data_IF_219690778362
#
_entry.id   IF_219690778362
#
_cell.length_a   1.000
_cell.length_b   1.000
_cell.length_c   1.000
_cell.angle_alpha   90.00
_cell.angle_beta   90.00
_cell.angle_gamma   90.00
#
_symmetry.space_group_name_H-M   'P 1'
#
loop_
_entity.id
_entity.type
_entity.pdbx_description
1 polymer ?
#
# COMPACT_ATOMS: atom_id res chain seq x y z
N UNK A 1 -32.38 16.35 -0.11
CA UNK A 1 -31.65 15.40 -0.67
C UNK A 1 -31.66 13.58 -0.20
N UNK A 2 -32.51 13.30 -0.92
CA UNK A 2 -32.71 11.62 -0.68
C UNK A 2 -31.34 10.86 -0.32
N UNK A 3 -30.70 10.90 1.07
CA UNK A 3 -29.37 9.63 0.80
C UNK A 3 -30.10 8.54 0.01
N UNK A 4 -29.31 7.85 -0.77
CA UNK A 4 -29.71 6.11 -1.15
C UNK A 4 -29.13 5.58 -0.33
N UNK A 5 -30.15 4.65 0.35
CA UNK A 5 -30.06 3.47 1.03
C UNK A 5 -28.64 2.73 0.96
N UNK A 6 -28.37 2.14 1.66
CA UNK A 6 -27.10 1.39 1.82
C UNK A 6 -27.79 -0.37 1.27
N UNK A 7 -27.37 -0.38 0.01
CA UNK A 7 -27.26 -1.75 -0.40
C UNK A 7 -26.19 -2.51 0.48
N UNK A 8 -26.65 -3.21 0.80
CA UNK A 8 -26.55 -4.43 2.29
C UNK A 8 -25.54 -5.64 1.72
N UNK A 9 -24.54 -5.50 1.06
CA UNK A 9 -23.30 -5.76 0.63
C UNK A 9 -22.09 -5.42 1.37
N UNK A 10 -21.75 -6.51 2.58
CA UNK A 10 -20.26 -5.89 2.66
C UNK A 10 -19.49 -6.27 1.58
N UNK A 11 -18.56 -5.21 2.12
CA UNK A 11 -17.46 -5.53 1.33
C UNK A 11 -16.76 -6.73 1.53
N UNK A 12 -16.78 -7.79 0.58
CA UNK A 12 -15.81 -8.86 0.45
C UNK A 12 -14.88 -8.20 -0.16
N UNK A 13 -14.03 -7.25 0.74
CA UNK A 13 -12.59 -7.17 -0.40
C UNK A 13 -11.74 -8.69 -0.18
N UNK A 14 -11.87 -9.64 -1.17
CA UNK A 14 -11.23 -10.85 -1.16
C UNK A 14 -9.31 -10.39 -0.86
N UNK A 15 -8.74 -10.88 -0.11
CA UNK A 15 -7.48 -10.86 0.36
C UNK A 15 -6.46 -10.83 -0.78
N UNK A 16 -5.52 -9.65 -1.30
CA UNK A 16 -4.61 -9.70 -1.85
C UNK A 16 -3.84 -11.34 -2.53
N UNK A 17 -3.75 -11.74 -1.39
CA UNK A 17 -3.08 -13.62 -1.71
C UNK A 17 -4.19 -14.18 -2.91
N UNK A 18 -5.29 -13.52 -3.01
CA UNK A 18 -6.51 -14.64 -3.92
C UNK A 18 -6.16 -13.91 -5.65
N UNK A 19 -5.56 -13.29 -5.88
CA UNK A 19 -5.32 -12.71 -7.05
C UNK A 19 -4.43 -12.58 -7.87
N UNK A 20 -2.75 -13.34 -7.95
CA UNK A 20 -2.03 -12.86 -8.90
C UNK A 20 -1.08 -14.67 -8.61
N UNK A 21 -2.07 -15.55 -8.89
CA UNK A 21 -0.78 -16.46 -9.52
C UNK A 21 -0.02 -17.05 -10.41
N UNK A 22 -0.27 -16.05 -11.79
CA UNK A 22 0.31 -16.26 -12.67
C UNK A 22 1.63 -14.91 -12.42
N UNK A 23 2.65 -15.33 -12.44
CA UNK A 23 4.01 -14.88 -12.40
C UNK A 23 4.12 -14.31 -10.84
N UNK A 24 3.42 -14.61 -9.64
CA UNK A 24 4.03 -14.31 -7.79
C UNK A 24 3.07 -15.31 -7.40
N UNK A 25 4.24 -16.13 -7.72
CA UNK A 25 3.53 -17.51 -6.81
C UNK A 25 3.82 -17.42 -5.50
N UNK A 26 2.93 -17.17 -4.50
CA UNK A 26 2.70 -17.19 -3.04
C UNK A 26 2.52 -18.84 -3.15
N UNK A 27 3.25 -19.78 -2.59
CA UNK A 27 3.00 -21.36 -2.29
C UNK A 27 2.46 -21.15 -1.49
N UNK A 28 1.15 -21.68 -1.28
CA UNK A 28 -0.05 -22.34 -0.03
C UNK A 28 0.03 -23.75 -0.20
N UNK A 29 0.77 -23.73 1.11
CA UNK A 29 1.35 -25.44 1.66
C UNK A 29 0.16 -26.13 1.84
N UNK A 30 -0.72 -26.88 0.87
CA UNK A 30 -2.21 -27.17 0.76
C UNK A 30 -2.08 -28.36 1.49
N UNK A 31 -1.11 -29.48 1.70
CA UNK A 31 -1.24 -30.23 2.80
C UNK A 31 -1.24 -30.17 4.17
N UNK A 32 -0.56 -28.71 4.81
CA UNK A 32 -1.25 -28.54 6.09
C UNK A 32 -2.27 -27.31 6.49
N UNK A 33 -3.19 -27.30 5.59
CA UNK A 33 -4.45 -26.47 5.75
C UNK A 33 -5.44 -26.96 6.86
N UNK A 34 -5.36 -26.07 7.21
CA UNK A 34 -7.01 -26.54 8.10
C UNK A 34 -7.95 -26.53 7.40
N UNK A 35 -8.54 -27.16 6.58
CA UNK A 35 -9.54 -27.54 5.53
C UNK A 35 -10.42 -26.49 5.51
N UNK A 36 -11.24 -25.97 7.25
CA UNK A 36 -11.77 -25.08 6.83
C UNK A 36 -11.76 -23.36 6.54
N UNK A 37 -10.64 -23.24 6.41
CA UNK A 37 -10.39 -21.89 5.83
C UNK A 37 -9.71 -22.04 4.12
N UNK A 38 -10.24 -23.15 4.04
CA UNK A 38 -9.51 -23.13 2.17
C UNK A 38 -9.92 -22.15 1.68
N UNK A 39 -11.28 -21.85 1.73
CA UNK A 39 -11.92 -21.17 0.87
C UNK A 39 -11.13 -19.52 0.51
N UNK A 40 -10.56 -18.99 1.78
CA UNK A 40 -9.93 -18.04 1.98
C UNK A 40 -8.59 -18.10 1.31
N UNK A 41 -8.60 -19.13 0.51
CA UNK A 41 -6.94 -19.22 -0.50
C UNK A 41 -7.66 -19.69 -2.02
N UNK A 42 -8.72 -19.44 -2.32
CA UNK A 42 -9.68 -19.38 -3.50
C UNK A 42 -9.17 -18.24 -4.77
N UNK A 43 -8.52 -18.59 -5.58
CA UNK A 43 -8.57 -17.61 -6.75
C UNK A 43 -10.00 -17.09 -6.94
N UNK A 44 -9.88 -15.96 -6.75
CA UNK A 44 -11.36 -15.19 -8.08
C UNK A 44 -11.02 -14.98 -9.10
N UNK A 45 -11.45 -15.03 -10.32
CA UNK A 45 -11.20 -14.90 -11.62
C UNK A 45 -11.49 -13.37 -12.29
N UNK A 46 -12.88 -13.02 -11.41
CA UNK A 46 -13.22 -12.11 -12.08
C UNK A 46 -12.65 -10.67 -10.87
N UNK A 47 -11.84 -10.05 -11.54
CA UNK A 47 -11.51 -9.10 -10.13
C UNK A 47 -10.72 -7.78 -11.36
N UNK A 48 -11.26 -6.82 -10.79
CA UNK A 48 -10.58 -5.20 -11.16
C UNK A 48 -8.93 -4.53 -10.36
N UNK A 49 -8.21 -4.63 -11.07
CA UNK A 49 -6.83 -4.37 -10.87
C UNK A 49 -6.89 -2.91 -11.05
N UNK A 50 -7.78 -2.14 -11.47
CA UNK A 50 -7.75 -0.83 -12.24
C UNK A 50 -6.36 0.13 -12.33
N UNK A 51 -5.50 -0.76 -13.10
CA UNK A 51 -4.44 -0.67 -13.09
C UNK A 51 -2.97 -0.62 -12.51
N UNK A 52 -3.28 -1.67 -10.64
CA UNK A 52 -2.65 -1.65 -10.17
C UNK A 52 -1.67 -2.37 -10.11
N UNK A 53 -0.46 -2.59 -9.78
CA UNK A 53 0.50 -3.71 -9.62
C UNK A 53 -0.13 -4.58 -8.10
N UNK A 54 0.55 -5.47 -8.17
CA UNK A 54 0.60 -6.70 -6.50
C UNK A 54 1.16 -5.77 -5.91
N UNK A 55 0.62 -5.94 -4.50
CA UNK A 55 1.48 -4.79 -3.33
C UNK A 55 1.31 -5.99 -1.96
N UNK A 56 2.33 -6.41 -2.29
CA UNK A 56 3.06 -7.46 -0.97
C UNK A 56 2.57 -6.48 0.24
N UNK A 57 2.51 -5.28 0.75
CA UNK A 57 1.96 -4.43 1.45
C UNK A 57 0.62 -4.00 1.91
N UNK A 58 0.23 -4.57 0.64
CA UNK A 58 -1.62 -3.66 1.16
C UNK A 58 -1.76 -4.12 2.39
N UNK A 59 -3.12 -4.16 3.04
CA UNK A 59 -3.87 -4.36 4.57
C UNK A 59 -4.53 -5.29 4.29
N UNK A 60 -4.97 -5.64 2.72
CA UNK A 60 -5.65 -6.27 2.34
C UNK A 60 -5.11 -7.89 2.42
N UNK A 61 -3.50 -7.65 2.54
CA UNK A 61 -2.65 -9.07 2.33
C UNK A 61 -2.52 -10.00 3.45
N UNK A 62 -2.81 -11.45 3.35
CA UNK A 62 -2.32 -11.92 4.77
C UNK A 62 -0.76 -11.90 5.23
N UNK A 63 -0.35 -12.18 6.52
CA UNK A 63 0.94 -12.55 6.86
C UNK A 63 1.74 -13.55 6.09
N UNK A 64 2.63 -13.51 6.34
CA UNK A 64 3.54 -15.05 5.92
C UNK A 64 3.29 -16.27 6.89
N UNK A 65 3.09 -15.76 8.11
CA UNK A 65 2.60 -16.62 9.38
C UNK A 65 1.28 -16.11 9.76
N UNK A 66 0.38 -17.31 9.72
CA UNK A 66 -1.18 -16.92 10.66
C UNK A 66 -1.88 -18.32 11.29
N UNK A 67 -2.39 -18.37 11.77
CA UNK A 67 -3.34 -18.84 12.91
C UNK A 67 -3.61 -20.26 12.11
N UNK A 68 -4.11 -20.34 10.49
CA UNK A 68 -4.79 -21.24 9.63
C UNK A 68 -3.94 -22.67 9.53
N UNK A 69 -2.55 -22.57 9.88
CA UNK A 69 -1.77 -23.57 9.36
C UNK A 69 -1.09 -23.99 11.01
N UNK A 70 -0.91 -25.22 10.89
CA UNK A 70 0.20 -26.18 11.92
C UNK A 70 1.89 -25.56 11.83
N UNK A 71 2.07 -25.67 10.42
CA UNK A 71 3.69 -24.76 10.21
C UNK A 71 3.98 -23.06 10.09
N UNK A 72 4.87 -22.93 9.97
CA UNK A 72 5.52 -21.89 10.78
C UNK A 72 4.84 -20.60 10.01
N UNK A 73 4.82 -21.29 8.04
CA UNK A 73 4.95 -20.12 7.19
C UNK A 73 3.76 -20.83 6.27
N UNK A 74 2.43 -20.12 5.89
CA UNK A 74 1.41 -20.50 5.32
C UNK A 74 1.87 -19.68 3.92
N UNK A 75 2.29 -18.83 3.79
CA UNK A 75 2.27 -17.63 2.26
C UNK A 75 3.78 -17.35 2.13
N UNK A 76 4.41 -17.84 0.98
CA UNK A 76 5.67 -17.69 0.55
C UNK A 76 6.17 -16.94 -0.70
N UNK A 77 6.15 -15.69 -0.26
CA UNK A 77 6.35 -14.93 -1.72
C UNK A 77 7.95 -15.33 -2.24
N UNK A 78 7.64 -15.68 -3.74
CA UNK A 78 8.84 -15.88 -4.63
C UNK A 78 10.01 -14.99 -4.30
N UNK A 79 9.57 -13.94 -4.31
CA UNK A 79 10.71 -12.75 -3.94
C UNK A 79 11.15 -12.61 -2.77
N UNK A 80 11.91 -13.12 -1.93
CA UNK A 80 12.05 -13.22 -0.26
C UNK A 80 12.38 -11.82 0.12
N UNK A 81 12.60 -10.90 -0.68
CA UNK A 81 12.31 -9.41 -0.35
C UNK A 81 11.58 -9.19 0.38
N UNK A 82 10.51 -9.53 0.31
CA UNK A 82 8.92 -9.50 0.46
C UNK A 82 7.93 -10.20 1.70
N UNK A 83 9.20 -11.01 2.10
CA UNK A 83 8.76 -12.00 3.10
C UNK A 83 8.51 -10.89 4.26
N UNK A 84 9.07 -10.32 4.69
CA UNK A 84 8.64 -9.46 5.84
C UNK A 84 8.26 -8.08 5.57
N UNK A 85 7.22 -7.78 4.24
CA UNK A 85 6.46 -6.58 3.87
C UNK A 85 4.95 -7.44 3.94
N UNK A 86 4.55 -8.76 3.88
CA UNK A 86 3.30 -9.46 4.25
C UNK A 86 2.51 -9.13 5.11
N UNK A 87 1.89 -8.87 5.13
CA UNK A 87 0.22 -8.64 6.32
C UNK A 87 0.34 -7.44 7.17
N UNK A 88 0.79 -6.71 6.28
CA UNK A 88 0.71 -5.24 6.65
C UNK A 88 -0.43 -4.56 7.37
N UNK A 89 -0.73 -3.68 8.26
CA UNK A 89 -1.36 -3.51 9.31
C UNK A 89 -1.65 -1.90 9.00
N UNK A 90 -0.92 -1.47 8.04
CA UNK A 90 -1.21 0.29 7.14
C UNK A 90 -1.78 -0.33 5.79
N UNK A 91 -2.30 1.01 5.75
CA UNK A 91 -3.45 1.14 4.37
C UNK A 91 -2.54 1.47 3.12
N UNK A 92 -1.98 1.29 2.17
CA UNK A 92 -1.19 1.41 1.02
C UNK A 92 -1.76 2.16 0.34
N UNK A 93 -1.13 2.87 -0.59
CA UNK A 93 -1.06 4.08 -1.51
C UNK A 93 -2.12 3.10 -2.50
N UNK A 94 -1.98 1.43 -3.28
CA UNK A 94 -2.08 0.81 -3.81
C UNK A 94 -3.93 0.67 -3.41
N UNK A 95 -4.52 0.54 -2.02
CA UNK A 95 -5.01 0.58 -1.70
C UNK A 95 -6.44 1.44 -1.93
N UNK A 96 -5.89 2.46 -1.29
CA UNK A 96 -6.52 3.66 -1.60
C UNK A 96 -6.83 4.40 -3.18
N UNK A 97 -5.85 3.88 -3.64
CA UNK A 97 -6.35 4.44 -5.51
C UNK A 97 -6.96 2.87 -5.78
N UNK A 98 -7.19 1.92 -5.64
CA UNK A 98 -8.53 0.36 -6.06
C UNK A 98 -9.57 1.36 -5.54
N UNK A 99 -9.47 1.68 -4.27
CA UNK A 99 -11.15 1.91 -3.38
C UNK A 99 -11.58 3.55 -4.35
N UNK A 100 -10.57 4.07 -4.80
CA UNK A 100 -11.07 5.69 -5.20
C UNK A 100 -11.47 5.43 -6.71
N UNK A 101 -10.51 4.74 -7.77
CA UNK A 101 -10.85 4.23 -8.92
C UNK A 101 -12.31 2.98 -8.79
N UNK A 102 -12.21 2.03 -7.95
CA UNK A 102 -13.69 2.09 -8.04
C UNK A 102 -15.23 2.08 -7.63
N UNK A 103 -15.20 3.52 -7.21
CA UNK A 103 -15.95 4.69 -6.56
C UNK A 103 -15.89 5.91 -7.70
N UNK A 104 -15.21 5.62 -8.86
CA UNK A 104 -15.08 6.68 -9.60
C UNK A 104 -14.59 7.72 -8.94
N UNK A 105 -14.03 7.93 -7.62
CA UNK A 105 -13.62 9.48 -7.18
C UNK A 105 -12.87 10.15 -8.10
N UNK A 106 -11.74 9.70 -8.69
CA UNK A 106 -10.53 9.94 -9.29
C UNK A 106 -11.25 10.90 -10.91
N UNK A 107 -12.65 10.57 -11.13
CA UNK A 107 -13.15 11.05 -11.94
C UNK A 107 -13.73 12.36 -11.86
N UNK A 108 -13.66 13.21 -10.74
CA UNK A 108 -13.89 14.36 -10.01
C UNK A 108 -13.19 15.57 -10.84
N UNK A 109 -11.87 14.76 -11.21
CA UNK A 109 -10.49 15.62 -11.48
C UNK A 109 -10.31 15.52 -13.17
N UNK A 110 -11.04 14.78 -13.68
CA UNK A 110 -10.59 14.13 -15.49
C UNK A 110 -9.79 15.50 -15.99
N UNK A 111 -10.52 16.96 -15.72
CA UNK A 111 -9.98 17.97 -16.02
C UNK A 111 -8.89 18.41 -15.73
N UNK A 112 -7.70 17.40 -14.92
CA UNK A 112 -6.96 18.12 -13.86
C UNK A 112 -5.60 17.45 -15.41
N UNK A 113 -4.53 18.09 -15.63
CA UNK A 113 -3.49 17.91 -16.38
C UNK A 113 -2.99 16.28 -16.11
N UNK A 114 -2.72 15.31 -15.97
CA UNK A 114 -2.29 13.78 -16.02
C UNK A 114 -0.50 14.01 -15.45
N UNK A 115 0.26 15.27 -16.19
CA UNK A 115 1.71 15.25 -16.29
C UNK A 115 2.02 16.24 -14.83
N UNK A 116 0.69 16.34 -14.04
CA UNK A 116 1.20 17.54 -12.68
C UNK A 116 0.99 16.84 -11.28
N UNK A 117 1.26 15.47 -11.25
CA UNK A 117 1.80 14.59 -10.48
C UNK A 117 2.73 13.58 -10.98
N UNK A 118 3.63 13.61 -9.78
CA UNK A 118 5.08 13.14 -10.21
C UNK A 118 5.44 11.89 -9.43
N UNK A 119 5.97 10.74 -9.12
CA UNK A 119 6.46 10.03 -8.30
C UNK A 119 5.08 8.85 -8.45
N UNK A 120 4.31 8.80 -9.55
CA UNK A 120 3.10 7.69 -9.45
C UNK A 120 2.10 8.24 -8.56
N UNK A 121 1.76 9.90 -8.23
CA UNK A 121 0.76 10.13 -8.14
C UNK A 121 -0.28 10.44 -8.88
N UNK A 122 -1.79 10.66 -8.59
CA UNK A 122 -2.72 11.15 -9.37
C UNK A 122 -3.49 12.45 -8.50
N UNK A 123 -4.71 12.93 -9.46
CA UNK A 123 -5.05 14.33 -8.87
C UNK A 123 -6.10 14.04 -7.31
N UNK A 124 -5.88 14.56 -6.77
CA UNK A 124 -6.48 14.14 -5.56
C UNK A 124 -8.22 14.44 -5.34
N UNK A 125 -8.95 13.62 -5.16
CA UNK A 125 -10.40 13.32 -5.94
C UNK A 125 -11.11 14.16 -5.02
N UNK A 126 -10.58 14.85 -3.87
CA UNK A 126 -11.64 16.01 -3.37
C UNK A 126 -11.35 17.60 -3.45
N UNK A 127 -9.91 17.98 -4.34
CA UNK A 127 -9.10 18.73 -4.52
C UNK A 127 -8.22 19.01 -5.51
N UNK A 128 -9.07 19.34 -7.00
CA UNK A 128 -7.82 18.33 -8.29
C UNK A 128 -6.51 19.70 -8.57
N UNK A 129 -6.69 20.28 -7.38
CA UNK A 129 -4.72 21.45 -7.80
C UNK A 129 -4.04 20.96 -6.86
N UNK A 130 -4.03 19.57 -6.27
CA UNK A 130 -2.43 19.11 -5.45
C UNK A 130 -3.17 17.21 -5.93
N UNK A 131 -1.96 17.09 -5.73
CA UNK A 131 -1.79 15.07 -5.68
C UNK A 131 -2.07 14.43 -4.47
N UNK A 132 -2.98 13.33 -4.42
CA UNK A 132 -2.80 12.14 -3.60
C UNK A 132 -1.06 11.55 -3.83
N UNK A 133 -0.11 11.50 -3.11
CA UNK A 133 0.95 10.89 -3.07
C UNK A 133 1.18 9.47 -2.98
N UNK A 134 2.07 8.99 -3.26
CA UNK A 134 2.55 7.44 -2.52
C UNK A 134 3.01 7.91 -1.12
N UNK A 135 3.06 6.38 -0.40
CA UNK A 135 3.72 6.61 0.92
C UNK A 135 5.26 7.17 0.61
N UNK A 136 6.02 7.98 1.21
CA UNK A 136 7.28 8.70 1.04
C UNK A 136 7.54 9.63 0.17
N UNK A 137 6.34 10.45 -0.43
CA UNK A 137 5.84 11.63 -1.41
C UNK A 137 5.22 12.27 -1.12
N UNK A 138 5.18 13.73 -1.34
CA UNK A 138 4.10 14.69 -0.88
C UNK A 138 4.07 16.11 -1.34
N UNK A 139 3.80 17.33 -0.90
CA UNK A 139 3.70 18.27 -1.76
C UNK A 139 2.66 18.54 -2.66
N UNK A 140 2.96 19.28 -3.31
CA UNK A 140 1.56 19.73 -3.95
C UNK A 140 1.53 18.53 -5.64
N UNK A 141 2.47 18.57 -5.61
CA UNK A 141 2.64 17.48 -7.26
C UNK A 141 3.05 15.87 -6.69
N UNK A 142 3.72 15.56 -5.53
CA UNK A 142 4.48 14.44 -5.22
C UNK A 142 5.92 14.88 -5.57
N UNK A 143 6.51 15.53 -5.69
CA UNK A 143 7.70 15.68 -5.69
C UNK A 143 8.54 16.19 -4.22
N UNK A 144 8.25 16.43 -3.15
CA UNK A 144 8.74 17.09 -1.64
C UNK A 144 8.53 15.75 -1.31
N UNK A 145 9.28 15.39 0.15
CA UNK A 145 9.11 14.69 0.88
C UNK A 145 7.87 14.89 2.11
N UNK A 146 7.23 14.04 2.39
CA UNK A 146 5.95 14.31 3.21
C UNK A 146 6.18 15.62 4.63
N UNK A 147 5.70 16.51 4.62
CA UNK A 147 5.56 17.47 5.65
C UNK A 147 4.57 17.24 6.92
N UNK A 148 4.87 15.66 7.36
CA UNK A 148 3.92 15.09 8.32
C UNK A 148 5.03 16.06 9.36
N UNK A 149 5.58 16.35 9.90
CA UNK A 149 6.66 16.68 10.89
C UNK A 149 7.21 15.57 11.60
N UNK A 150 7.70 14.60 10.90
CA UNK A 150 9.02 14.08 10.79
C UNK A 150 9.74 12.96 9.74
N UNK A 151 10.75 12.33 10.08
CA UNK A 151 11.68 12.51 8.97
C UNK A 151 12.88 13.47 8.30
N UNK A 152 13.66 13.19 7.39
CA UNK A 152 14.42 13.83 7.50
C UNK A 152 15.34 13.61 5.45
N UNK A 153 15.80 14.68 5.20
CA UNK A 153 16.28 14.56 3.82
C UNK A 153 18.42 14.27 4.67
N UNK A 154 18.23 12.81 4.11
CA UNK A 154 19.75 12.58 4.72
C UNK A 154 20.80 12.36 2.89
N UNK A 155 22.00 12.93 3.08
CA UNK A 155 23.23 12.35 2.00
C UNK A 155 23.73 11.69 2.12
N UNK A 156 23.83 10.26 1.39
CA UNK A 156 24.71 9.15 1.77
C UNK A 156 25.68 9.83 1.46
N UNK A 157 26.91 8.56 2.14
CA UNK A 157 28.42 8.81 2.06
C UNK A 157 29.06 7.79 1.65
N UNK A 158 30.21 7.38 1.22
CA UNK A 158 30.78 6.44 1.03
C UNK A 158 30.89 5.35 2.47
N UNK A 159 31.07 6.40 3.72
CA UNK A 159 31.31 5.69 4.82
C UNK A 159 30.35 5.80 5.60
N UNK A 160 29.75 4.44 6.03
CA UNK A 160 28.91 4.06 7.14
C UNK A 160 28.14 5.35 8.17
N UNK A 161 27.18 5.77 8.38
CA UNK A 161 26.66 6.96 9.04
C UNK A 161 25.89 5.93 10.05
N UNK A 162 25.60 6.34 11.36
CA UNK A 162 24.55 6.06 12.19
C UNK A 162 23.57 7.04 12.53
N UNK A 163 22.23 6.38 12.21
CA UNK A 163 21.01 7.19 12.24
C UNK A 163 20.51 6.79 13.55
N UNK A 164 19.91 7.63 14.75
CA UNK A 164 19.33 7.37 15.55
C UNK A 164 17.93 7.71 15.35
N UNK A 165 16.74 6.91 15.01
CA UNK A 165 15.40 7.50 14.72
C UNK A 165 14.37 7.13 16.40
N UNK A 166 13.91 8.21 16.15
CA UNK A 166 13.23 8.40 17.51
C UNK A 166 11.61 8.34 16.93
N UNK A 167 10.39 7.34 17.31
CA UNK A 167 9.08 6.96 16.47
C UNK A 167 8.39 7.57 17.73
N UNK A 168 6.93 8.60 17.61
CA UNK A 168 6.56 8.71 18.96
C UNK A 168 5.00 8.74 18.09
N UNK A 169 3.78 8.37 18.20
CA UNK A 169 2.63 8.36 17.90
C UNK A 169 1.43 8.98 19.19
N UNK A 170 2.23 10.28 19.26
CA UNK A 170 1.24 11.00 20.42
C UNK A 170 -0.13 10.89 19.65
N UNK A 171 -1.02 11.19 18.72
CA UNK A 171 -2.25 10.83 18.36
C UNK A 171 -2.75 10.12 17.30
N UNK A 172 -2.88 8.91 17.61
CA UNK A 172 -3.34 7.86 16.95
C UNK A 172 -4.33 8.04 15.58
N UNK A 173 -5.45 8.92 15.74
CA UNK A 173 -6.64 9.78 15.15
C UNK A 173 -6.51 10.68 14.53
N UNK A 174 -5.21 11.17 14.38
CA UNK A 174 -4.60 12.04 13.32
C UNK A 174 -4.38 11.09 11.92
N UNK A 175 -4.49 9.62 12.08
CA UNK A 175 -4.18 9.17 10.77
C UNK A 175 -5.18 8.09 10.65
N UNK A 176 -5.44 7.74 9.47
CA UNK A 176 -6.40 6.90 8.66
C UNK A 176 -6.36 5.96 9.23
N UNK A 177 -5.22 5.18 9.23
CA UNK A 177 -4.96 3.68 9.34
C UNK A 177 -4.19 4.18 11.24
N UNK A 178 -4.31 4.87 11.94
CA UNK A 178 -3.82 4.78 12.94
C UNK A 178 -2.49 5.16 13.01
N UNK A 179 -1.55 4.77 12.32
CA UNK A 179 -0.38 4.67 12.05
C UNK A 179 0.50 5.90 12.02
N UNK A 180 1.44 7.00 12.50
CA UNK A 180 2.48 7.89 12.14
C UNK A 180 3.57 7.23 11.44
N UNK A 181 3.59 8.01 10.58
CA UNK A 181 4.66 7.50 9.31
C UNK A 181 5.88 8.92 9.22
N UNK A 182 7.11 8.13 9.34
CA UNK A 182 8.21 8.76 9.24
C UNK A 182 8.98 8.62 7.78
N UNK A 183 9.27 9.67 7.10
CA UNK A 183 9.61 9.55 5.89
C UNK A 183 11.42 9.94 5.92
N UNK A 184 11.83 9.31 5.13
CA UNK A 184 13.43 9.59 5.73
C UNK A 184 14.02 9.83 3.91
N UNK A 185 14.43 10.39 3.16
CA UNK A 185 15.17 10.32 2.01
C UNK A 185 16.60 10.47 2.13
N UNK A 186 17.03 9.44 1.49
CA UNK A 186 18.17 9.28 1.24
C UNK A 186 18.68 9.52 -0.05
N UNK A 187 19.77 10.87 -0.40
CA UNK A 187 20.25 11.46 -1.22
C UNK A 187 21.44 10.87 -1.66
N UNK A 188 21.68 10.41 -2.70
CA UNK A 188 23.45 10.54 -3.25
C UNK A 188 23.65 11.51 -3.85
N UNK A 189 24.32 12.23 -4.11
CA UNK A 189 25.01 13.75 -4.91
C UNK A 189 26.18 13.33 -5.83
N UNK A 190 25.63 12.66 -6.62
CA UNK A 190 26.60 12.57 -7.98
C UNK A 190 27.24 13.34 -8.59
N UNK A 191 28.33 14.10 -8.18
CA UNK A 191 28.88 14.90 -8.83
C UNK A 191 29.56 14.45 -10.42
N UNK A 192 28.77 14.77 -11.24
CA UNK A 192 28.94 14.41 -12.49
C UNK A 192 30.51 15.98 -12.59
N UNK A 193 31.60 14.76 -12.76
CA UNK A 193 32.91 15.59 -13.70
C UNK A 193 33.60 15.04 -15.01
#
# INVERSE_FOLDING_TARGET
MQLPTPSSHPFHTTPYGNFQKKNTLIISVREYFQLEYAEEFEKHEKTKFYGQRYDFGSIMHYRQRSGFSTLDYLIIPVDSKYKDTLGSKMISFTDITMINRHYNCAEKCKSASPDQCKNGGYPHPRNCSRCLCPSGYGGIDCNERPSDGCGLELEATETWQNLTIDIQNEDSNKYLDGYKKCNYWIKVIILIS
#
